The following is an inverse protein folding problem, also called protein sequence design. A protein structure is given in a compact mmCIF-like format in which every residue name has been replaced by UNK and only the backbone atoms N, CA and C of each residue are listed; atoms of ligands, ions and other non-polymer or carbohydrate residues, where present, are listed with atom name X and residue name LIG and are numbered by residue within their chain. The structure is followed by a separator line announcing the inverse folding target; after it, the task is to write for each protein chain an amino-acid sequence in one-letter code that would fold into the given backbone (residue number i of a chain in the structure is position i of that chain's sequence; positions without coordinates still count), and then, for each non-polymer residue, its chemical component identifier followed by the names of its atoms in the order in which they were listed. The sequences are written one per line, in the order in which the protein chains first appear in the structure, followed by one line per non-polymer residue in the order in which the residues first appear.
data_IF_645192689272
#
_entry.id   IF_645192689272
#
_cell.length_a   1.000
_cell.length_b   1.000
_cell.length_c   1.000
_cell.angle_alpha   90.00
_cell.angle_beta   90.00
_cell.angle_gamma   90.00
#
_symmetry.space_group_name_H-M   'P 1'
#
loop_
_entity.id
_entity.type
_entity.pdbx_description
1 polymer ?
#
# COMPACT_ATOMS: atom_id res chain seq x y z
N UNK A 1 20.25 -19.37 9.47
CA UNK A 1 19.25 -18.70 10.09
C UNK A 1 19.34 -17.30 8.87
N UNK A 2 19.95 -16.81 8.24
CA UNK A 2 20.06 -16.19 6.80
C UNK A 2 18.98 -16.68 5.79
N UNK A 3 18.65 -17.90 5.45
CA UNK A 3 17.33 -18.70 4.72
C UNK A 3 16.01 -18.55 5.26
N UNK A 4 15.64 -18.28 6.36
CA UNK A 4 14.69 -18.29 7.24
C UNK A 4 14.10 -16.55 6.96
N UNK A 5 15.20 -15.63 7.10
CA UNK A 5 15.05 -14.15 7.38
C UNK A 5 14.68 -13.97 5.81
N UNK A 6 15.51 -13.95 5.04
CA UNK A 6 14.58 -14.09 3.09
C UNK A 6 13.31 -14.65 3.31
N UNK A 7 13.13 -16.16 3.59
CA UNK A 7 11.27 -16.62 3.21
C UNK A 7 10.67 -15.57 4.21
N UNK A 8 10.31 -15.17 5.10
CA UNK A 8 9.40 -14.25 5.95
C UNK A 8 9.67 -12.66 5.45
N UNK A 9 10.77 -12.13 5.26
CA UNK A 9 10.55 -11.08 3.92
C UNK A 9 9.69 -11.41 2.79
N UNK A 10 10.09 -11.89 2.34
CA UNK A 10 9.15 -12.82 1.16
C UNK A 10 7.70 -12.77 1.12
N UNK A 11 7.56 -13.42 2.53
CA UNK A 11 5.98 -13.82 2.66
C UNK A 11 5.50 -12.64 2.99
N UNK A 12 6.22 -11.18 3.80
CA UNK A 12 5.70 -10.24 4.05
C UNK A 12 4.95 -9.13 2.62
N UNK A 13 6.44 -9.69 2.05
CA UNK A 13 6.28 -8.35 0.43
C UNK A 13 4.79 -9.30 -0.64
N UNK A 14 4.83 -10.22 -0.39
CA UNK A 14 3.30 -10.63 -1.33
C UNK A 14 2.31 -10.62 -0.30
N UNK A 15 2.56 -10.92 0.93
CA UNK A 15 0.87 -10.51 1.64
C UNK A 15 0.60 -8.98 1.30
N UNK A 16 1.44 -8.25 1.44
CA UNK A 16 1.83 -6.63 0.83
C UNK A 16 0.82 -6.75 -0.43
N UNK A 17 1.58 -6.97 -1.20
CA UNK A 17 0.97 -6.76 -2.59
C UNK A 17 -0.46 -7.58 -3.29
N UNK A 18 -0.40 -8.96 -2.02
CA UNK A 18 -1.84 -9.47 -2.36
C UNK A 18 -3.14 -7.85 -1.66
N UNK A 19 -2.57 -7.75 -0.79
CA UNK A 19 -3.52 -6.71 0.25
C UNK A 19 -3.76 -5.50 -0.93
N UNK A 20 -2.59 -5.23 -1.51
CA UNK A 20 -2.88 -4.01 -2.66
C UNK A 20 -3.89 -4.37 -3.62
N UNK A 21 -3.46 -5.72 -4.22
CA UNK A 21 -4.56 -5.90 -5.14
C UNK A 21 -5.62 -5.99 -5.10
N UNK A 22 -6.23 -6.88 -3.89
CA UNK A 22 -7.26 -7.11 -3.44
C UNK A 22 -8.22 -5.54 -3.25
N UNK A 23 -7.49 -4.75 -2.62
CA UNK A 23 -7.91 -3.21 -2.43
C UNK A 23 -8.43 -2.29 -4.13
N UNK A 24 -7.38 -2.58 -5.19
CA UNK A 24 -7.60 -2.43 -6.88
C UNK A 24 -8.76 -3.32 -6.95
N UNK A 25 -8.92 -4.25 -6.84
CA UNK A 25 -10.15 -4.96 -7.48
C UNK A 25 -11.34 -4.12 -7.08
N UNK A 26 -11.56 -4.36 -5.35
CA UNK A 26 -12.28 -3.42 -4.62
C UNK A 26 -12.99 -1.66 -4.80
N UNK A 27 -11.93 -0.84 -5.73
CA UNK A 27 -11.65 0.14 -6.03
C UNK A 27 -12.38 0.04 -7.79
N UNK A 28 -11.84 -1.06 -8.37
CA UNK A 28 -13.07 -0.99 -9.57
C UNK A 28 -13.69 -1.61 -9.69
N UNK A 29 -14.14 -2.46 -8.82
CA UNK A 29 -15.89 -2.49 -8.41
C UNK A 29 -16.73 -1.35 -7.86
N UNK A 30 -15.96 -0.80 -7.31
CA UNK A 30 -16.46 0.72 -6.77
C UNK A 30 -17.39 1.88 -7.97
N UNK A 31 -16.02 1.98 -8.42
CA UNK A 31 -16.14 2.90 -9.79
C UNK A 31 -17.24 2.07 -11.12
N UNK A 32 -17.33 0.84 -11.19
CA UNK A 32 -18.45 0.39 -12.12
C UNK A 32 -19.66 0.64 -11.14
N UNK A 33 -19.89 0.49 -10.26
CA UNK A 33 -21.32 1.07 -9.51
C UNK A 33 -21.56 2.71 -9.45
N UNK A 34 -20.88 3.18 -9.45
CA UNK A 34 -20.70 4.84 -9.64
C UNK A 34 -21.07 5.26 -11.44
N UNK A 35 -20.32 4.61 -12.10
CA UNK A 35 -20.58 4.50 -13.33
C UNK A 35 -22.43 4.07 -14.09
N UNK A 36 -22.90 3.66 -13.51
CA UNK A 36 -24.32 2.90 -13.66
C UNK A 36 -25.09 4.05 -12.85
N UNK A 37 -24.56 3.87 -11.78
CA UNK A 37 -25.20 5.19 -11.14
C UNK A 37 -25.29 6.46 -11.54
N UNK A 38 -24.21 6.86 -12.14
CA UNK A 38 -24.46 8.09 -12.60
C UNK A 38 -25.22 8.51 -14.08
N UNK A 39 -25.13 6.71 -15.02
CA UNK A 39 -25.93 6.74 -15.87
C UNK A 39 -27.60 6.82 -15.71
N UNK A 40 -28.00 6.24 -14.60
CA UNK A 40 -29.21 5.59 -14.60
C UNK A 40 -29.85 6.99 -13.49
N UNK A 41 -29.06 8.22 -13.55
CA UNK A 41 -29.34 9.50 -12.79
C UNK A 41 -29.54 9.32 -11.11
N UNK A 42 -29.08 8.10 -10.55
CA UNK A 42 -29.03 8.10 -8.90
C UNK A 42 -27.92 8.29 -8.44
N UNK A 43 -28.27 8.64 -6.76
CA UNK A 43 -27.36 8.83 -5.71
C UNK A 43 -25.85 8.21 -6.24
N UNK A 44 -24.91 8.17 -5.51
CA UNK A 44 -23.80 7.88 -5.59
C UNK A 44 -23.19 8.33 -4.63
N UNK A 45 -23.64 9.04 -3.69
CA UNK A 45 -22.63 9.59 -2.54
C UNK A 45 -21.71 8.54 -1.54
N UNK A 46 -22.78 7.84 -1.58
CA UNK A 46 -21.86 6.66 -0.52
C UNK A 46 -20.95 5.63 -1.21
N UNK A 47 -21.48 5.29 -2.08
CA UNK A 47 -20.13 4.94 -3.03
C UNK A 47 -18.33 5.72 -3.48
N UNK A 48 -19.20 7.20 -3.58
CA UNK A 48 -17.78 8.07 -3.45
C UNK A 48 -16.84 8.32 -2.47
N UNK A 49 -17.67 8.14 -1.19
CA UNK A 49 -17.54 8.24 0.11
C UNK A 49 -16.37 6.84 0.49
N UNK A 50 -16.48 5.53 0.28
CA UNK A 50 -16.15 4.28 0.41
C UNK A 50 -14.89 4.64 -1.19
N UNK A 51 -15.28 5.01 -1.95
CA UNK A 51 -13.77 4.85 -2.48
C UNK A 51 -13.09 5.52 -2.22
N UNK A 52 -13.08 6.95 -1.60
CA UNK A 52 -12.35 7.79 -1.44
C UNK A 52 -11.62 7.19 0.12
N UNK A 53 -12.35 6.25 0.75
CA UNK A 53 -11.51 5.70 1.81
C UNK A 53 -10.61 4.45 1.73
N UNK A 54 -11.24 3.83 0.60
CA UNK A 54 -10.05 2.61 -0.13
C UNK A 54 -8.89 3.14 -0.49
N UNK A 55 -9.18 4.62 -1.27
CA UNK A 55 -7.71 5.35 -1.63
C UNK A 55 -7.04 5.55 -0.34
N UNK A 56 -7.23 6.26 0.23
CA UNK A 56 -6.64 7.15 1.62
C UNK A 56 -5.36 5.38 2.31
N UNK A 57 -6.31 4.06 1.96
CA UNK A 57 -6.02 2.80 2.79
C UNK A 57 -4.49 2.89 1.59
N UNK A 58 -4.45 2.36 0.37
CA UNK A 58 -3.61 2.27 -0.65
C UNK A 58 -3.12 3.71 -0.50
N UNK A 59 -2.72 4.92 -0.14
CA UNK A 59 -1.74 5.84 0.18
C UNK A 59 -1.19 5.64 1.53
N UNK A 60 -1.62 5.10 2.29
CA UNK A 60 -0.86 5.09 3.92
C UNK A 60 -0.10 3.67 3.69
N UNK A 61 -0.23 2.45 2.97
CA UNK A 61 0.35 1.66 2.92
C UNK A 61 1.97 1.57 1.78
N UNK A 62 1.41 2.52 0.73
CA UNK A 62 2.28 3.03 -0.33
C UNK A 62 3.52 3.77 0.63
N UNK A 63 3.23 4.87 1.13
CA UNK A 63 4.07 6.26 2.39
C UNK A 63 4.47 5.43 3.13
N UNK A 64 3.94 4.22 3.74
CA UNK A 64 5.12 3.33 4.58
C UNK A 64 6.59 2.78 4.06
N UNK A 65 6.11 2.29 2.86
CA UNK A 65 7.06 1.65 2.24
C UNK A 65 8.07 2.42 2.20
N UNK A 66 7.55 3.54 1.21
CA UNK A 66 8.67 4.88 1.19
C UNK A 66 9.92 5.49 2.04
N UNK A 67 8.64 5.53 3.27
CA UNK A 67 9.57 6.51 4.36
C UNK A 67 10.68 5.31 4.95
N UNK A 68 10.24 3.60 4.92
CA UNK A 68 11.19 2.92 5.61
C UNK A 68 12.20 3.19 4.55
N UNK A 69 12.38 2.95 3.40
CA UNK A 69 13.92 3.08 2.17
C UNK A 69 14.14 4.38 2.62
N UNK A 70 14.04 5.51 2.94
CA UNK A 70 14.43 6.74 2.96
C UNK A 70 15.15 6.55 4.20
N UNK A 71 14.44 6.55 5.70
CA UNK A 71 15.03 5.93 6.72
C UNK A 71 16.49 5.07 6.40
N UNK A 72 16.63 3.91 5.63
CA UNK A 72 17.37 3.02 5.45
C UNK A 72 18.60 3.42 4.83
N UNK A 73 18.47 4.34 3.86
CA UNK A 73 19.52 5.45 3.05
C UNK A 73 19.98 6.07 3.77
N UNK A 74 18.99 6.75 4.96
CA UNK A 74 19.79 8.23 5.57
C UNK A 74 20.97 7.60 6.62
N UNK A 75 19.84 6.49 7.57
CA UNK A 75 20.78 6.15 8.84
C UNK A 75 21.69 4.71 8.62
N UNK A 76 22.07 4.76 7.41
CA UNK A 76 23.14 3.47 7.12
C UNK A 76 24.68 4.10 7.97
N UNK A 77 25.01 4.27 9.35
CA UNK A 77 25.88 4.53 9.54
C UNK A 77 27.41 3.51 9.04
N UNK A 78 28.59 3.91 9.00
CA UNK A 78 29.72 3.16 8.99
C UNK A 78 29.77 3.07 10.80
N UNK A 79 30.05 2.31 11.58
CA UNK A 79 30.78 1.86 12.81
C UNK A 79 32.27 1.82 12.35
N UNK A 80 32.89 2.98 13.09
CA UNK A 80 33.99 3.17 13.85
C UNK A 80 35.18 3.02 12.53
N UNK A 81 35.94 3.57 11.82
CA UNK A 81 37.27 3.30 11.51
C UNK A 81 38.04 4.39 12.84
N UNK A 82 38.71 3.53 13.98
CA UNK A 82 39.22 4.51 14.70
C UNK A 82 40.68 4.26 14.24
N UNK A 83 41.02 5.20 14.09
CA UNK A 83 42.51 5.77 14.12
C UNK A 83 42.97 6.06 14.93
N UNK A 84 43.66 5.39 15.88
CA UNK A 84 44.32 5.88 16.95
C UNK A 84 45.53 4.20 17.10
#
# INVERSE_FOLDING_TARGET
MLTLLLRAIAKKIMSQAQYLKMLEREIQKINKKIDLKILQGQEYRREARDHKLLLRKVRYNTRKNLAQKIIHLFFRRPLNIRYA
#
